data_IF_448631085940
#
_entry.id   IF_448631085940
#
_cell.length_a   1.000
_cell.length_b   1.000
_cell.length_c   1.000
_cell.angle_alpha   90.00
_cell.angle_beta   90.00
_cell.angle_gamma   90.00
#
_symmetry.space_group_name_H-M   'P 1'
#
loop_
_entity.id
_entity.type
_entity.pdbx_description
1 polymer ?
#
# COMPACT_ATOMS: atom_id res chain seq x y z
N UNK A 1 13.55 18.79 -16.36
CA UNK A 1 12.62 18.02 -15.88
C UNK A 1 11.22 19.28 -16.22
N UNK A 2 10.55 19.46 -16.52
CA UNK A 2 9.15 20.26 -16.33
C UNK A 2 8.49 19.40 -15.76
N UNK A 3 8.39 19.22 -14.71
CA UNK A 3 6.93 18.33 -14.02
C UNK A 3 5.85 18.97 -14.14
N UNK A 4 4.71 18.42 -14.98
CA UNK A 4 3.17 18.74 -15.11
C UNK A 4 2.70 19.62 -13.67
N UNK A 5 3.33 20.11 -13.13
CA UNK A 5 2.64 20.11 -11.33
C UNK A 5 1.14 20.55 -11.48
N UNK A 6 0.69 19.95 -10.43
CA UNK A 6 -0.59 19.20 -9.90
C UNK A 6 -0.49 20.18 -8.28
N UNK A 7 -1.49 20.78 -8.30
CA UNK A 7 -1.72 21.25 -6.73
C UNK A 7 -2.65 20.46 -5.95
N UNK A 8 -3.21 19.63 -6.13
CA UNK A 8 -4.18 18.44 -5.80
C UNK A 8 -3.14 17.45 -4.66
N UNK A 9 -3.50 17.36 -4.05
CA UNK A 9 -2.86 15.88 -2.99
C UNK A 9 -3.20 14.72 -3.68
N UNK A 10 -2.27 13.81 -4.02
CA UNK A 10 -2.58 12.55 -4.45
C UNK A 10 -1.23 11.55 -3.71
N UNK A 11 -1.84 10.53 -3.60
CA UNK A 11 -0.68 9.29 -3.52
C UNK A 11 -0.06 8.75 -4.47
N UNK A 12 1.51 8.77 -4.34
CA UNK A 12 2.49 8.46 -5.49
C UNK A 12 3.38 7.17 -4.42
N UNK A 13 3.95 6.51 -5.03
CA UNK A 13 5.04 4.85 -4.61
C UNK A 13 6.08 5.61 -4.72
N UNK A 14 6.92 5.37 -3.82
CA UNK A 14 8.36 5.37 -3.20
C UNK A 14 9.11 4.34 -3.28
N UNK A 15 10.19 3.99 -4.26
CA UNK A 15 11.21 3.07 -3.75
C UNK A 15 12.11 3.72 -2.62
N UNK A 16 12.49 2.62 -2.08
CA UNK A 16 13.32 2.78 -0.60
C UNK A 16 14.60 1.97 -0.97
N UNK A 17 15.75 1.78 -0.55
CA UNK A 17 16.72 1.44 0.38
C UNK A 17 16.24 -0.20 0.86
N UNK A 18 17.11 -1.15 0.16
CA UNK A 18 16.07 -2.38 1.52
C UNK A 18 16.69 -2.29 2.65
N UNK A 19 15.33 -2.82 3.92
CA UNK A 19 15.88 -2.45 4.96
C UNK A 19 15.51 -0.80 5.38
N UNK A 20 15.23 -0.15 4.51
CA UNK A 20 15.00 1.41 5.24
C UNK A 20 13.25 2.10 5.55
N UNK A 21 12.60 0.98 5.00
CA UNK A 21 11.31 1.06 4.71
C UNK A 21 10.97 2.06 5.89
N UNK A 22 10.56 1.62 7.48
CA UNK A 22 10.60 2.15 8.35
C UNK A 22 11.87 3.33 9.11
N UNK A 23 12.13 3.39 8.54
CA UNK A 23 13.54 4.49 8.64
C UNK A 23 13.09 5.73 7.74
N UNK A 24 13.00 5.44 6.48
CA UNK A 24 12.39 6.41 5.61
C UNK A 24 11.14 6.64 5.88
N UNK A 25 10.19 6.33 6.98
CA UNK A 25 8.59 6.85 7.46
C UNK A 25 8.83 7.58 8.03
N UNK A 26 9.77 7.26 8.96
CA UNK A 26 9.69 7.91 10.43
C UNK A 26 10.49 9.33 9.91
N UNK A 27 11.29 9.69 9.04
CA UNK A 27 12.28 10.62 8.27
C UNK A 27 11.09 11.16 7.79
N UNK A 28 10.37 11.41 6.80
CA UNK A 28 9.53 11.28 6.37
C UNK A 28 8.22 12.25 6.72
N UNK A 29 7.74 11.41 7.85
CA UNK A 29 6.70 12.07 9.11
C UNK A 29 7.68 13.56 9.55
N UNK A 30 8.59 13.46 10.14
CA UNK A 30 9.68 13.90 10.71
C UNK A 30 9.22 15.41 9.82
N UNK A 31 9.71 15.04 8.51
CA UNK A 31 10.34 16.25 7.95
C UNK A 31 8.59 16.73 7.22
N UNK A 32 7.28 16.66 7.90
CA UNK A 32 5.75 16.92 7.70
C UNK A 32 5.11 16.25 6.77
N UNK A 33 5.60 15.27 5.66
CA UNK A 33 5.48 14.49 4.91
C UNK A 33 4.31 13.37 5.51
N UNK A 34 3.13 13.36 4.88
CA UNK A 34 2.30 12.33 5.14
C UNK A 34 2.75 10.86 4.12
N UNK A 35 2.84 9.91 4.93
CA UNK A 35 3.67 8.79 4.65
C UNK A 35 3.25 7.45 4.90
N UNK A 36 2.56 6.76 3.73
CA UNK A 36 2.08 5.44 4.56
C UNK A 36 2.75 4.02 3.96
N UNK A 37 3.07 3.33 4.86
CA UNK A 37 3.87 2.02 5.01
C UNK A 37 3.28 1.05 5.13
N UNK A 38 2.16 0.27 4.20
CA UNK A 38 1.84 -0.86 4.63
C UNK A 38 2.32 -2.13 5.25
N UNK A 39 2.05 -2.55 6.60
CA UNK A 39 3.12 -3.39 7.65
C UNK A 39 2.18 -4.22 8.10
N UNK A 40 2.37 -5.38 8.46
CA UNK A 40 2.05 -6.08 9.41
C UNK A 40 2.79 -7.06 10.59
N UNK A 41 1.87 -7.12 11.33
CA UNK A 41 2.90 -7.80 13.08
C UNK A 41 2.93 -9.00 12.79
N UNK A 42 4.19 -9.88 12.50
CA UNK A 42 3.93 -11.48 12.94
C UNK A 42 5.57 -11.67 14.22
N UNK A 43 4.97 -12.23 14.70
CA UNK A 43 5.48 -13.26 15.73
C UNK A 43 6.75 -14.06 14.89
N UNK A 44 7.70 -13.33 15.03
CA UNK A 44 9.24 -14.18 14.77
C UNK A 44 9.85 -15.06 16.16
N UNK A 45 9.78 -16.43 16.01
CA UNK A 45 10.59 -17.23 16.97
C UNK A 45 11.99 -17.09 16.55
N UNK A 46 13.23 -16.19 17.55
CA UNK A 46 13.97 -16.49 17.33
C UNK A 46 14.92 -17.42 18.68
N UNK A 47 15.08 -18.53 18.46
CA UNK A 47 16.17 -18.84 19.35
C UNK A 47 14.75 -19.34 20.38
N UNK A 48 15.04 -18.68 21.41
CA UNK A 48 13.83 -18.87 22.79
C UNK A 48 13.23 -17.55 23.07
N UNK A 49 12.72 -16.88 22.15
CA UNK A 49 11.90 -15.77 22.47
C UNK A 49 10.83 -15.20 21.56
N UNK A 50 9.65 -15.18 21.73
CA UNK A 50 8.88 -14.74 20.66
C UNK A 50 8.83 -13.15 20.62
N UNK A 51 9.14 -12.43 19.93
CA UNK A 51 8.98 -11.25 19.30
C UNK A 51 7.96 -10.76 18.54
N UNK A 52 7.10 -9.86 18.70
CA UNK A 52 6.29 -8.94 17.50
C UNK A 52 7.40 -8.21 16.95
N UNK A 53 7.67 -8.55 15.16
CA UNK A 53 8.15 -8.05 14.33
C UNK A 53 6.92 -7.70 13.10
N UNK A 54 7.49 -6.27 12.65
CA UNK A 54 7.00 -5.63 11.54
C UNK A 54 7.40 -5.96 10.55
N UNK A 55 6.74 -6.36 9.18
CA UNK A 55 6.73 -6.63 7.96
C UNK A 55 6.40 -5.99 7.03
N UNK A 56 7.20 -4.92 6.40
CA UNK A 56 6.26 -4.16 5.12
C UNK A 56 5.69 -5.51 4.28
N UNK A 57 4.34 -5.42 3.82
CA UNK A 57 3.95 -5.63 2.96
C UNK A 57 4.34 -5.57 1.47
N UNK A 58 4.77 -4.49 1.14
CA UNK A 58 5.63 -4.16 -0.38
C UNK A 58 7.06 -3.81 -0.06
N UNK A 59 8.10 -4.72 0.32
CA UNK A 59 9.18 -4.23 0.47
C UNK A 59 9.67 -4.03 -0.37
N UNK A 60 10.37 -2.73 0.14
CA UNK A 60 11.23 -1.88 -0.58
C UNK A 60 10.45 -0.37 -1.46
N UNK A 61 8.78 -0.75 -0.97
CA UNK A 61 8.22 0.86 -1.42
C UNK A 61 7.18 1.33 -0.26
N UNK A 62 6.93 2.73 0.07
CA UNK A 62 5.83 3.00 0.64
C UNK A 62 5.38 4.41 0.23
N UNK A 63 4.29 4.36 0.08
CA UNK A 63 3.66 5.92 -0.35
C UNK A 63 3.31 7.04 0.39
N UNK A 64 3.34 7.90 -0.34
CA UNK A 64 3.77 9.94 0.55
C UNK A 64 2.05 10.44 -0.61
N UNK A 65 1.91 11.18 0.22
CA UNK A 65 0.33 12.09 0.14
C UNK A 65 0.82 13.13 -0.02
N UNK A 66 1.45 13.72 -1.34
CA UNK A 66 1.92 14.95 -1.92
C UNK A 66 1.43 15.99 -2.68
N UNK A 67 1.91 16.85 -3.28
CA UNK A 67 1.01 17.67 -4.58
C UNK A 67 2.11 17.28 -5.60
N UNK A 68 2.06 17.13 -6.39
CA UNK A 68 2.96 16.84 -7.60
C UNK A 68 3.30 18.55 -8.07
N UNK A 69 4.46 19.00 -6.93
CA UNK A 69 4.61 19.91 -6.98
C UNK A 69 6.52 20.07 -6.46
N UNK A 70 7.53 20.79 -7.27
CA UNK A 70 8.75 20.16 -7.16
C UNK A 70 9.52 20.45 -5.84
N UNK A 71 9.12 21.21 -4.69
CA UNK A 71 9.48 21.23 -3.83
C UNK A 71 8.85 20.00 -2.90
N UNK A 72 7.76 19.47 -2.95
CA UNK A 72 7.20 18.79 -2.05
C UNK A 72 7.82 17.51 -2.51
N UNK A 73 8.36 16.82 -4.00
CA UNK A 73 8.50 16.16 -4.58
C UNK A 73 10.67 15.98 -4.21
N UNK A 74 11.03 16.89 -3.82
CA UNK A 74 11.99 17.23 -3.49
C UNK A 74 12.82 17.19 -2.26
N UNK A 75 11.71 17.53 -1.52
CA UNK A 75 11.40 16.79 -0.49
C UNK A 75 11.94 15.26 -0.02
N UNK A 76 11.07 14.83 -0.74
CA UNK A 76 11.13 13.03 -0.45
C UNK A 76 12.19 12.65 -1.26
N UNK A 77 12.59 13.20 -2.04
CA UNK A 77 14.17 12.38 -2.70
C UNK A 77 15.27 12.84 -2.03
N UNK A 78 15.18 13.89 -1.51
CA UNK A 78 16.47 14.10 -0.41
C UNK A 78 16.09 13.43 0.53
N UNK A 79 15.21 12.89 1.11
CA UNK A 79 14.94 12.10 2.67
C UNK A 79 15.96 10.80 2.32
N UNK A 80 17.02 10.88 3.50
CA UNK A 80 18.17 9.28 3.23
C UNK A 80 17.56 8.28 2.99
N UNK A 81 17.64 7.22 2.24
CA UNK A 81 17.01 6.21 1.62
C UNK A 81 15.94 6.19 0.74
N UNK A 82 15.35 7.17 0.22
CA UNK A 82 14.56 7.39 -0.68
C UNK A 82 15.58 6.79 -2.03
N UNK A 83 15.63 6.15 -3.02
CA UNK A 83 16.12 6.12 -4.43
C UNK A 83 15.57 6.61 -5.47
N UNK A 84 13.86 6.56 -5.92
CA UNK A 84 13.12 7.45 -6.37
C UNK A 84 11.36 7.20 -6.90
N UNK A 85 10.74 8.29 -7.00
CA UNK A 85 9.10 7.57 -7.05
C UNK A 85 9.18 6.44 -8.35
N UNK A 86 8.42 5.84 -7.97
CA UNK A 86 7.53 4.70 -8.69
C UNK A 86 7.24 5.48 -10.38
N UNK A 87 7.32 5.13 -11.51
CA UNK A 87 7.04 6.09 -12.83
C UNK A 87 6.84 4.86 -13.76
N UNK A 88 5.74 4.91 -14.64
CA UNK A 88 5.49 3.84 -15.92
C UNK A 88 6.46 5.03 -17.23
N UNK A 89 6.28 6.10 -16.90
CA UNK A 89 7.32 6.89 -17.91
C UNK A 89 8.25 7.60 -16.91
N UNK A 90 9.37 7.46 -17.67
CA UNK A 90 10.67 8.11 -16.73
C UNK A 90 10.34 9.67 -16.58
N UNK A 91 10.87 10.09 -15.06
CA UNK A 91 10.58 11.31 -14.85
C UNK A 91 9.08 11.69 -14.43
N UNK A 92 8.44 11.13 -14.50
CA UNK A 92 6.85 11.52 -14.66
C UNK A 92 6.57 10.37 -13.25
N UNK A 93 5.84 10.81 -12.27
CA UNK A 93 5.40 9.84 -11.77
C UNK A 93 4.31 10.16 -11.79
N UNK A 94 3.30 8.60 -11.36
CA UNK A 94 2.16 8.19 -11.45
C UNK A 94 1.31 8.08 -10.24
N UNK A 95 0.08 9.10 -9.88
CA UNK A 95 -0.56 8.89 -8.65
C UNK A 95 -1.08 7.31 -8.56
N UNK A 96 -0.85 7.06 -7.46
CA UNK A 96 -1.85 5.56 -7.07
C UNK A 96 -3.38 5.95 -6.42
N UNK A 97 -4.25 5.17 -7.21
CA UNK A 97 -5.72 5.44 -7.04
C UNK A 97 -6.04 5.37 -5.32
N UNK A 98 -6.35 6.42 -4.85
CA UNK A 98 -6.81 6.62 -3.44
C UNK A 98 -7.78 5.31 -3.18
N UNK A 99 -8.44 4.41 -3.70
CA UNK A 99 -9.50 3.23 -3.19
C UNK A 99 -8.14 2.54 -3.01
N UNK A 100 -7.46 2.06 -3.80
CA UNK A 100 -6.32 1.32 -3.11
C UNK A 100 -5.82 1.54 -1.80
N UNK A 101 -5.06 2.87 -1.86
CA UNK A 101 -4.34 3.07 -0.26
C UNK A 101 -5.45 3.00 0.67
N UNK A 102 -6.79 3.52 0.49
CA UNK A 102 -7.75 3.28 1.86
C UNK A 102 -8.05 1.90 1.93
N UNK A 103 -8.49 0.96 0.84
CA UNK A 103 -8.76 -0.50 1.37
C UNK A 103 -7.76 -1.42 2.13
N UNK A 104 -6.19 -0.61 1.59
CA UNK A 104 -5.09 -1.22 2.15
C UNK A 104 -5.60 -0.77 3.91
N UNK A 105 -5.67 0.55 3.93
CA UNK A 105 -6.13 1.14 5.35
C UNK A 105 -6.84 0.09 6.10
N UNK A 106 -8.19 0.28 5.50
CA UNK A 106 -8.71 -0.36 6.30
C UNK A 106 -8.26 -1.63 6.62
N UNK A 107 -8.34 -2.25 5.80
CA UNK A 107 -8.04 -3.89 5.53
C UNK A 107 -6.87 -3.81 7.18
N UNK A 108 -5.88 -3.03 7.26
CA UNK A 108 -4.40 -3.27 8.07
C UNK A 108 -4.77 -2.63 9.40
N UNK A 109 -5.87 -2.03 9.62
CA UNK A 109 -6.29 -1.18 10.35
C UNK A 109 -7.10 -2.21 11.65
N UNK A 110 -7.78 -3.21 11.02
CA UNK A 110 -8.88 -4.46 11.41
C UNK A 110 -7.72 -5.14 11.66
N UNK A 111 -6.69 -4.99 11.99
CA UNK A 111 -5.76 -6.64 12.03
C UNK A 111 -6.12 -7.74 11.43
N UNK A 112 -6.50 -7.71 10.46
CA UNK A 112 -6.81 -8.80 9.72
C UNK A 112 -5.76 -9.79 9.30
N UNK A 113 -5.96 -10.84 9.08
CA UNK A 113 -4.61 -12.11 8.46
C UNK A 113 -4.34 -11.67 6.41
N UNK A 114 -3.91 -11.03 6.85
CA UNK A 114 -3.76 -10.89 4.59
C UNK A 114 -2.18 -11.37 4.77
N UNK A 115 -2.20 -12.41 3.75
CA UNK A 115 -1.57 -13.01 2.51
C UNK A 115 -0.62 -12.30 1.39
N UNK A 116 0.52 -12.85 0.87
CA UNK A 116 0.78 -12.19 -0.72
C UNK A 116 -0.28 -12.70 -1.32
N UNK A 117 -0.23 -12.29 -2.48
CA UNK A 117 -1.20 -12.94 -3.38
C UNK A 117 -0.83 -12.47 -4.67
N UNK A 118 -0.25 -13.22 -6.09
CA UNK A 118 -0.10 -12.58 -7.00
C UNK A 118 -1.22 -11.79 -7.93
N UNK A 119 -0.67 -10.45 -8.34
CA UNK A 119 -1.05 -9.94 -8.40
C UNK A 119 -2.61 -9.73 -9.98
N UNK A 120 -3.50 -9.43 -9.37
CA UNK A 120 -4.63 -9.62 -10.74
C UNK A 120 -4.71 -8.18 -11.05
N UNK A 121 -5.02 -8.43 -12.51
CA UNK A 121 -5.80 -7.04 -13.31
C UNK A 121 -6.87 -7.32 -13.56
N UNK A 122 -7.19 -8.13 -13.48
CA UNK A 122 -9.03 -8.89 -13.78
C UNK A 122 -9.52 -9.22 -13.20
N UNK A 123 -11.03 -9.46 -13.21
CA UNK A 123 -11.57 -10.61 -11.91
C UNK A 123 -13.42 -9.66 -11.59
N UNK A 124 -13.83 -10.33 -10.47
CA UNK A 124 -14.72 -9.48 -10.27
C UNK A 124 -14.79 -8.14 -8.72
N UNK A 125 -15.00 -7.00 -9.46
CA UNK A 125 -14.32 -6.25 -8.43
C UNK A 125 -15.92 -6.21 -7.61
N UNK A 126 -15.67 -6.13 -6.42
CA UNK A 126 -16.46 -5.85 -5.46
C UNK A 126 -16.13 -4.74 -4.63
N UNK A 127 -17.21 -4.06 -3.98
CA UNK A 127 -16.88 -3.84 -2.60
C UNK A 127 -17.42 -4.20 -1.32
N UNK A 128 -16.72 -4.08 0.37
CA UNK A 128 -17.27 -4.62 1.03
C UNK A 128 -18.36 -3.64 1.81
N UNK A 129 -19.48 -4.28 2.27
CA UNK A 129 -20.29 -3.47 2.61
C UNK A 129 -20.82 -3.44 3.70
N UNK A 130 -20.55 -4.03 4.82
CA UNK A 130 -20.44 -4.28 5.97
C UNK A 130 -19.51 -5.38 6.56
N UNK A 131 -19.32 -5.02 8.09
CA UNK A 131 -18.24 -5.54 8.76
C UNK A 131 -17.29 -4.56 8.80
N UNK A 132 -15.96 -5.62 9.42
CA UNK A 132 -14.78 -4.50 9.87
C UNK A 132 -14.02 -4.16 8.82
N UNK A 133 -14.08 -4.78 7.22
CA UNK A 133 -13.55 -4.60 6.29
C UNK A 133 -14.74 -3.68 5.28
N UNK A 134 -15.44 -2.98 5.96
CA UNK A 134 -16.96 -1.96 5.11
C UNK A 134 -15.89 -1.20 4.36
N UNK A 135 -16.15 -0.56 3.36
CA UNK A 135 -15.67 0.46 2.65
C UNK A 135 -14.05 -0.21 1.72
N UNK A 136 -13.80 -1.57 2.04
CA UNK A 136 -12.62 -1.84 1.18
C UNK A 136 -13.22 -2.47 -0.45
N UNK A 137 -12.29 -1.90 -1.01
CA UNK A 137 -12.86 -2.52 -2.82
C UNK A 137 -11.62 -3.06 -3.02
N UNK A 138 -11.80 -4.50 -3.70
CA UNK A 138 -10.57 -5.37 -4.47
C UNK A 138 -11.46 -6.05 -5.50
N UNK A 139 -10.51 -6.99 -6.28
CA UNK A 139 -11.08 -8.11 -6.67
C UNK A 139 -11.56 -9.64 -6.08
N UNK A 140 -13.11 -10.20 -5.85
CA UNK A 140 -13.19 -11.51 -5.28
C UNK A 140 -12.59 -11.96 -5.75
N UNK A 141 -12.07 -13.58 -5.02
CA UNK A 141 -11.56 -14.73 -5.55
C UNK A 141 -12.03 -15.52 -4.89
N UNK A 142 -12.24 -16.95 -5.58
CA UNK A 142 -12.94 -18.33 -4.47
C UNK A 142 -11.54 -19.19 -4.36
N UNK A 143 -10.77 -19.36 -3.78
CA UNK A 143 -10.00 -20.38 -3.08
C UNK A 143 -10.52 -20.98 -2.26
N UNK A 144 -10.52 -22.72 -2.87
CA UNK A 144 -11.48 -23.80 -2.03
C UNK A 144 -12.44 -23.52 -1.77
N UNK A 145 -13.30 -23.38 -0.71
CA UNK A 145 -14.53 -22.92 -0.03
C UNK A 145 -14.48 -21.61 0.52
N UNK A 146 -13.23 -21.25 0.61
CA UNK A 146 -13.12 -19.54 1.58
C UNK A 146 -13.45 -18.46 -0.21
N UNK A 147 -14.13 -17.21 0.27
CA UNK A 147 -13.77 -16.15 -0.64
C UNK A 147 -12.89 -15.42 -0.30
N UNK A 148 -12.13 -14.81 -0.68
CA UNK A 148 -10.96 -13.92 -0.83
C UNK A 148 -10.91 -12.42 -1.02
N UNK A 149 -10.87 -11.23 -0.96
CA UNK A 149 -11.14 -10.08 -1.06
C UNK A 149 -9.02 -9.94 -1.37
N UNK A 150 -9.18 -9.64 -3.07
CA UNK A 150 -7.55 -9.07 -3.26
C UNK A 150 -7.40 -8.02 -3.31
N UNK A 151 -6.52 -7.51 -2.84
CA UNK A 151 -6.40 -6.06 -2.96
C UNK A 151 -4.98 -6.00 -3.72
N UNK A 152 -4.91 -5.00 -5.26
CA UNK A 152 -3.50 -4.99 -5.66
C UNK A 152 -3.50 -3.33 -5.78
N UNK A 153 -1.89 -2.85 -5.98
CA UNK A 153 -1.16 -1.94 -6.21
C UNK A 153 -0.64 -2.05 -7.46
N UNK A 154 -1.52 -1.57 -8.35
CA UNK A 154 -1.49 -1.76 -10.03
C UNK A 154 0.21 -1.09 -10.47
N UNK A 155 0.70 -0.34 -10.00
CA UNK A 155 2.04 0.22 -10.44
C UNK A 155 2.84 -0.51 -9.82
N UNK A 156 2.46 -1.49 -8.63
CA UNK A 156 3.60 -2.02 -8.03
C UNK A 156 3.51 -3.83 -8.79
N UNK A 157 2.33 -3.96 -9.26
CA UNK A 157 2.17 -5.31 -9.99
C UNK A 157 2.17 -6.43 -9.05
N UNK A 158 1.37 -5.52 -7.66
CA UNK A 158 1.98 -6.78 -6.16
C UNK A 158 0.40 -6.77 -5.92
N UNK A 159 0.05 -7.58 -5.36
CA UNK A 159 -1.48 -8.01 -4.40
C UNK A 159 -1.36 -8.85 -2.88
N UNK A 160 -2.21 -8.46 -1.92
CA UNK A 160 -2.77 -9.14 -0.82
C UNK A 160 -4.27 -9.59 -1.06
N UNK A 161 -4.31 -10.65 -0.34
CA UNK A 161 -5.46 -11.27 -0.49
C UNK A 161 -5.78 -11.17 1.78
N UNK A 162 -6.86 -11.16 1.72
CA UNK A 162 -8.34 -11.44 2.70
C UNK A 162 -9.17 -11.98 2.72
N UNK A 163 -9.54 -12.58 3.83
CA UNK A 163 -10.75 -13.37 3.74
C UNK A 163 -11.74 -12.53 3.93
N UNK A 164 -12.82 -12.76 3.20
CA UNK A 164 -14.07 -11.94 3.52
C UNK A 164 -15.28 -13.02 3.79
N UNK A 165 -16.59 -12.75 3.89
CA UNK A 165 -17.85 -12.96 4.03
C UNK A 165 -18.23 -12.89 2.70
N UNK A 166 -18.55 -13.84 1.97
CA UNK A 166 -19.63 -14.07 0.66
C UNK A 166 -20.85 -12.67 0.77
N UNK A 167 -21.38 -12.99 2.14
CA UNK A 167 -22.48 -11.88 2.64
C UNK A 167 -21.95 -10.26 2.32
N UNK A 168 -20.81 -10.09 2.86
CA UNK A 168 -20.72 -8.87 3.60
C UNK A 168 -20.61 -8.08 1.83
N UNK A 169 -20.29 -8.92 1.27
CA UNK A 169 -19.70 -8.50 -0.64
C UNK A 169 -20.76 -7.86 -1.31
N UNK A 170 -20.46 -6.56 -1.81
CA UNK A 170 -21.55 -6.15 -3.05
C UNK A 170 -20.54 -5.87 -4.72
N UNK A 171 -21.51 -6.73 -5.43
CA UNK A 171 -20.87 -6.22 -6.75
C UNK A 171 -20.97 -4.91 -7.28
N UNK A 172 -19.64 -4.48 -8.19
CA UNK A 172 -19.67 -3.36 -8.95
C UNK A 172 -19.87 -2.98 -9.96
#
# INVERSE_FOLDING_TARGET
MEFTESASLCWYTVHVRSRHEFKVLDRLTKAGIDAFLPAVERLSRWKDRKKLISFPLFPGYLFVHIRKMYEDMLTVLKTHGVVRFISLIPGEPEPVPEEQIMSLKIVLENKETVDPYPYLKEGQRVKIKKGPLAGAHGLLVKRESQHMLVLSVDILRQGISVKVDASDVETL
#
